data_IF_095029740786
#
_entry.id   IF_095029740786
#
_cell.length_a   1.000
_cell.length_b   1.000
_cell.length_c   1.000
_cell.angle_alpha   90.00
_cell.angle_beta   90.00
_cell.angle_gamma   90.00
#
_symmetry.space_group_name_H-M   'P 1'
#
loop_
_entity.id
_entity.type
_entity.pdbx_description
1 polymer ?
#
# COMPACT_ATOMS: atom_id res chain seq x y z
N UNK A 1 3.35 -24.66 -1.21
CA UNK A 1 3.87 -23.95 -2.12
C UNK A 1 2.62 -23.30 -2.24
N UNK A 2 3.38 -21.69 -2.14
CA UNK A 2 1.92 -20.33 -1.74
C UNK A 2 1.37 -19.35 -3.15
N UNK A 3 1.84 -20.05 -4.35
CA UNK A 3 1.28 -19.83 -5.46
C UNK A 3 -0.15 -19.64 -5.67
N UNK A 4 -0.93 -20.68 -5.25
CA UNK A 4 -2.27 -20.49 -5.49
C UNK A 4 -3.11 -19.02 -4.13
N UNK A 5 -2.22 -18.76 -3.01
CA UNK A 5 -2.92 -17.42 -2.25
C UNK A 5 -2.42 -16.57 -3.40
N UNK A 6 -1.07 -16.46 -3.68
CA UNK A 6 -0.59 -15.02 -3.91
C UNK A 6 -1.25 -14.34 -5.74
N UNK A 7 -1.67 -15.60 -6.51
CA UNK A 7 -2.85 -15.54 -7.72
C UNK A 7 -3.99 -15.28 -7.25
N UNK A 8 -4.62 -15.25 -5.95
CA UNK A 8 -5.49 -15.37 -5.43
C UNK A 8 -5.99 -13.53 -5.41
N UNK A 9 -4.45 -13.29 -4.54
CA UNK A 9 -4.72 -11.77 -4.03
C UNK A 9 -4.10 -11.29 -5.23
N UNK A 10 -3.55 -11.39 -6.13
CA UNK A 10 -3.43 -10.67 -7.31
C UNK A 10 -4.61 -10.17 -8.60
N UNK A 11 -5.63 -11.66 -8.14
CA UNK A 11 -6.66 -11.53 -8.95
C UNK A 11 -8.45 -10.98 -8.23
N UNK A 12 -8.20 -10.96 -7.09
CA UNK A 12 -9.46 -10.10 -6.16
C UNK A 12 -8.42 -9.05 -5.80
N UNK A 13 -7.68 -8.23 -5.84
CA UNK A 13 -6.85 -7.09 -4.77
C UNK A 13 -7.58 -6.92 -3.56
N UNK A 14 -7.45 -8.14 -2.90
CA UNK A 14 -7.55 -7.98 -1.58
C UNK A 14 -7.42 -9.04 -0.75
N UNK A 15 -6.59 -8.34 0.25
CA UNK A 15 -6.03 -9.25 1.52
C UNK A 15 -7.01 -10.04 2.34
N UNK A 16 -7.82 -9.54 2.75
CA UNK A 16 -9.10 -10.43 3.88
C UNK A 16 -9.53 -11.00 2.87
N UNK A 17 -10.02 -11.44 1.16
CA UNK A 17 -11.22 -12.17 0.20
C UNK A 17 -9.61 -13.13 0.23
N UNK A 18 -8.49 -13.29 0.14
CA UNK A 18 -7.47 -14.01 0.16
C UNK A 18 -6.99 -15.15 1.53
N UNK A 19 -7.63 -14.14 2.71
CA UNK A 19 -6.94 -14.96 3.85
C UNK A 19 -7.33 -16.49 4.07
N UNK A 20 -8.56 -16.60 3.58
CA UNK A 20 -8.66 -18.53 3.59
C UNK A 20 -8.25 -19.25 2.77
N UNK A 21 -7.62 -18.50 1.68
CA UNK A 21 -6.65 -19.22 0.34
C UNK A 21 -5.45 -19.84 1.18
N UNK A 22 -5.13 -18.44 1.72
CA UNK A 22 -3.71 -18.20 2.20
C UNK A 22 -3.57 -18.95 3.70
N UNK A 23 -4.30 -19.39 4.64
CA UNK A 23 -4.34 -19.73 5.53
C UNK A 23 -4.62 -21.43 5.40
N UNK A 24 -5.36 -22.01 4.28
CA UNK A 24 -5.39 -23.22 3.85
C UNK A 24 -3.97 -23.48 3.25
N UNK A 25 -3.01 -22.70 2.03
CA UNK A 25 -1.77 -23.30 1.58
C UNK A 25 -0.51 -23.31 2.68
N UNK A 26 -0.66 -21.93 3.82
CA UNK A 26 0.06 -22.24 5.05
C UNK A 26 0.37 -23.75 5.83
N UNK A 27 -0.98 -23.90 5.92
CA UNK A 27 -1.24 -25.09 6.96
C UNK A 27 -1.15 -26.25 5.97
N UNK A 28 -1.31 -26.97 5.14
CA UNK A 28 -1.41 -27.68 4.22
C UNK A 28 -0.11 -28.11 3.14
N UNK A 29 0.22 -26.33 2.67
CA UNK A 29 1.35 -27.02 1.99
C UNK A 29 2.93 -25.97 2.27
N UNK A 30 2.51 -25.99 3.05
CA UNK A 30 4.14 -25.31 3.59
C UNK A 30 4.49 -25.46 5.41
N UNK A 31 2.88 -26.27 5.93
CA UNK A 31 3.25 -26.89 7.17
C UNK A 31 3.33 -26.26 8.26
N UNK A 32 3.10 -25.34 8.67
CA UNK A 32 2.84 -24.31 9.34
C UNK A 32 2.21 -24.49 10.13
N UNK A 33 2.13 -24.57 11.74
CA UNK A 33 0.96 -25.45 12.55
C UNK A 33 0.29 -24.11 12.69
N UNK A 34 -0.97 -25.11 13.01
CA UNK A 34 -2.74 -24.08 12.90
C UNK A 34 -2.45 -22.92 13.65
N UNK A 35 -2.19 -23.23 14.84
CA UNK A 35 -1.69 -22.23 16.06
C UNK A 35 -1.24 -21.00 15.72
N UNK A 36 -0.44 -20.89 15.04
CA UNK A 36 0.31 -19.90 14.32
C UNK A 36 -0.33 -19.18 13.15
N UNK A 37 -0.90 -20.23 12.64
CA UNK A 37 -2.22 -19.56 10.97
C UNK A 37 -3.06 -19.26 11.59
N UNK A 38 -3.85 -19.37 12.73
CA UNK A 38 -5.13 -18.88 12.69
C UNK A 38 -4.67 -17.37 13.83
N UNK A 39 -3.44 -17.19 14.48
CA UNK A 39 -3.44 -15.74 14.92
C UNK A 39 -2.93 -15.12 13.74
N UNK A 40 -1.69 -15.59 13.16
CA UNK A 40 -0.43 -14.39 12.71
C UNK A 40 -1.31 -14.15 11.39
N UNK A 41 -1.94 -14.42 10.65
CA UNK A 41 -2.52 -14.43 9.30
C UNK A 41 -3.64 -13.47 9.57
N UNK A 42 -4.56 -13.52 10.32
CA UNK A 42 -5.56 -12.58 10.57
C UNK A 42 -4.86 -11.17 10.81
N UNK A 43 -4.09 -11.57 12.01
CA UNK A 43 -3.70 -9.86 12.09
C UNK A 43 -2.89 -9.52 10.72
N UNK A 44 -1.87 -9.96 10.04
CA UNK A 44 -1.30 -9.51 9.69
C UNK A 44 -1.73 -9.33 8.20
N UNK A 45 -2.94 -9.83 7.73
CA UNK A 45 -3.88 -9.29 6.43
C UNK A 45 -4.68 -7.57 7.08
N UNK A 46 -4.34 -7.16 8.29
CA UNK A 46 -4.81 -5.74 8.29
C UNK A 46 -3.14 -4.79 8.50
N UNK A 47 -2.64 -5.52 9.32
CA UNK A 47 -1.50 -4.70 9.69
C UNK A 47 -0.22 -4.27 8.54
N UNK A 48 0.58 -5.96 8.22
CA UNK A 48 1.62 -5.86 7.40
C UNK A 48 0.76 -5.69 5.89
N UNK A 49 1.05 -4.23 5.79
CA UNK A 49 0.69 -3.65 4.41
C UNK A 49 1.53 -2.92 4.27
N UNK A 50 2.69 -4.07 3.33
CA UNK A 50 4.03 -3.39 2.66
C UNK A 50 4.10 -2.65 1.56
N UNK A 51 3.32 -3.48 0.77
CA UNK A 51 3.07 -2.91 -0.42
C UNK A 51 2.21 -1.65 -0.90
N UNK A 52 1.41 -1.51 -0.13
CA UNK A 52 0.72 -0.30 0.59
C UNK A 52 1.84 0.67 0.81
N UNK A 53 2.30 0.63 2.09
CA UNK A 53 3.69 2.29 2.28
C UNK A 53 3.92 2.19 0.93
N UNK A 54 4.91 0.89 0.65
CA UNK A 54 5.60 0.98 -0.64
C UNK A 54 5.24 2.24 -1.69
N UNK A 55 3.63 1.98 -2.01
CA UNK A 55 2.98 2.15 -3.11
C UNK A 55 3.03 4.19 -2.50
N UNK A 56 2.45 4.30 -1.02
CA UNK A 56 2.16 5.48 -1.28
C UNK A 56 3.46 6.49 -1.39
N UNK A 57 4.33 5.61 -0.03
CA UNK A 57 5.68 6.37 -0.67
C UNK A 57 6.81 6.49 -1.88
N UNK A 58 6.41 5.57 -3.16
CA UNK A 58 6.98 5.67 -4.40
C UNK A 58 5.69 7.08 -4.64
N UNK A 59 4.97 7.10 -4.57
CA UNK A 59 3.35 7.91 -5.07
C UNK A 59 3.45 9.15 -4.79
N UNK A 60 3.92 8.94 -3.65
CA UNK A 60 3.93 10.88 -2.92
C UNK A 60 5.22 11.28 -3.51
N UNK A 61 6.03 10.81 -3.47
CA UNK A 61 7.74 10.57 -4.27
C UNK A 61 7.57 11.59 -5.70
N UNK A 62 6.53 10.61 -6.45
CA UNK A 62 6.04 11.21 -7.94
C UNK A 62 5.27 12.02 -7.86
N UNK A 63 4.51 12.49 -6.85
CA UNK A 63 3.86 13.37 -7.02
C UNK A 63 4.42 15.16 -6.38
N UNK A 64 5.20 14.64 -5.52
CA UNK A 64 6.11 15.80 -5.33
C UNK A 64 7.02 16.44 -6.35
N UNK A 65 7.55 15.54 -7.22
CA UNK A 65 8.65 15.98 -8.15
C UNK A 65 7.37 16.67 -9.76
N UNK A 66 6.06 16.11 -9.51
CA UNK A 66 5.84 16.63 -10.47
C UNK A 66 5.02 17.98 -10.59
N UNK A 67 4.63 18.24 -8.56
CA UNK A 67 4.50 19.76 -7.87
C UNK A 67 5.48 20.23 -7.94
N UNK A 68 6.42 19.89 -7.94
CA UNK A 68 7.85 21.17 -8.06
C UNK A 68 8.09 21.34 -9.84
N UNK A 69 7.86 20.99 -10.71
CA UNK A 69 7.52 21.19 -11.92
C UNK A 69 6.04 22.13 -12.47
N UNK A 70 5.14 21.90 -11.46
CA UNK A 70 3.72 22.82 -11.69
C UNK A 70 4.61 24.38 -11.37
N UNK A 71 3.21 25.52 -11.95
CA UNK A 71 3.31 26.86 -11.73
C UNK A 71 3.49 27.43 -10.12
N UNK A 72 2.01 26.63 -9.52
CA UNK A 72 2.21 26.80 -8.01
C UNK A 72 3.07 26.15 -7.36
N UNK A 73 3.41 24.99 -7.42
CA UNK A 73 5.04 24.56 -6.83
C UNK A 73 6.48 25.41 -6.77
N UNK A 74 6.38 25.88 -8.58
CA UNK A 74 7.21 26.83 -8.63
C UNK A 74 7.56 28.09 -7.93
N UNK A 75 6.20 28.69 -8.07
CA UNK A 75 5.74 29.89 -7.21
C UNK A 75 5.68 30.24 -5.84
N UNK A 76 5.53 28.60 -4.97
CA UNK A 76 5.47 28.63 -3.28
C UNK A 76 7.41 27.86 -3.01
N UNK A 77 8.20 27.64 -4.23
CA UNK A 77 9.10 27.46 -3.97
C UNK A 77 9.73 26.05 -3.34
N UNK A 78 8.55 25.19 -3.81
CA UNK A 78 8.41 23.77 -2.96
C UNK A 78 9.60 22.94 -3.58
N UNK A 79 10.32 22.42 -2.63
CA UNK A 79 11.73 21.41 -2.73
C UNK A 79 11.60 20.20 -2.09
N UNK A 80 11.92 18.96 -2.46
CA UNK A 80 11.71 17.74 -2.13
C UNK A 80 13.36 17.41 -1.49
N UNK A 81 13.25 17.94 0.18
CA UNK A 81 14.36 17.72 0.87
C UNK A 81 14.33 16.33 1.30
N UNK A 82 15.49 16.14 1.87
CA UNK A 82 15.63 14.88 2.62
C UNK A 82 14.34 14.72 3.64
N UNK A 83 14.36 16.04 4.40
CA UNK A 83 13.36 15.84 5.49
C UNK A 83 11.78 15.78 5.18
N UNK A 84 11.62 16.36 3.78
CA UNK A 84 9.94 15.94 3.47
C UNK A 84 9.82 14.29 3.34
N UNK A 85 10.98 13.48 2.32
CA UNK A 85 11.20 12.20 2.26
C UNK A 85 10.84 11.50 3.28
N UNK A 86 11.59 11.67 4.70
CA UNK A 86 11.31 11.19 6.15
C UNK A 86 10.27 11.12 6.19
N UNK A 87 9.55 12.21 6.44
CA UNK A 87 8.34 12.73 6.41
C UNK A 87 6.92 11.49 5.67
N UNK A 88 7.46 11.56 4.43
CA UNK A 88 6.40 10.56 3.35
C UNK A 88 6.56 8.97 4.21
N UNK A 89 8.11 8.86 4.47
CA UNK A 89 8.23 7.31 4.36
C UNK A 89 7.67 6.82 6.25
N UNK A 90 7.99 7.71 6.87
CA UNK A 90 6.89 7.29 7.92
C UNK A 90 5.11 7.22 8.08
N UNK A 91 5.13 8.74 7.44
CA UNK A 91 3.75 8.59 7.70
C UNK A 91 2.78 7.58 6.52
N UNK A 92 3.52 6.94 5.59
CA UNK A 92 3.12 6.46 5.00
C UNK A 92 3.27 5.13 5.49
N UNK A 93 4.42 4.29 6.00
CA UNK A 93 4.07 3.15 7.07
C UNK A 93 2.88 3.43 8.24
N UNK A 94 2.78 4.36 8.37
CA UNK A 94 2.05 4.53 9.82
C UNK A 94 0.36 4.41 9.07
N UNK A 95 0.12 4.90 8.17
CA UNK A 95 -1.17 5.24 7.05
C UNK A 95 -1.37 3.51 6.43
N UNK A 96 -0.30 3.05 5.90
CA UNK A 96 -0.71 1.67 5.59
C UNK A 96 -1.23 0.65 6.65
N UNK A 97 -0.71 0.91 8.38
CA UNK A 97 -1.40 0.11 8.79
C UNK A 97 -2.81 0.07 9.09
N UNK A 98 -2.96 1.50 8.71
CA UNK A 98 -4.90 1.75 8.88
C UNK A 98 -5.39 1.72 7.57
N UNK A 99 -5.36 1.06 6.41
CA UNK A 99 -5.69 0.76 5.15
C UNK A 99 -6.62 -0.34 5.49
N UNK A 100 -7.70 -0.72 4.91
CA UNK A 100 -8.46 -1.28 5.14
C UNK A 100 -7.67 -2.47 4.01
N UNK A 101 -8.44 -4.30 4.45
CA UNK A 101 -7.48 -5.45 3.33
C UNK A 101 -8.58 -5.29 2.12
N UNK A 102 -9.28 -4.20 1.23
CA UNK A 102 -10.11 -3.72 0.40
C UNK A 102 -9.56 -3.59 -1.04
N UNK A 103 -10.19 -3.58 -2.11
CA UNK A 103 -9.70 -2.80 -2.94
C UNK A 103 -9.65 -1.33 -3.15
N UNK A 104 -8.08 -0.86 -3.39
CA UNK A 104 -8.51 0.43 -3.69
C UNK A 104 -8.69 1.32 -2.20
N UNK A 105 -8.29 0.78 -1.65
CA UNK A 105 -8.07 1.11 -0.05
C UNK A 105 -6.63 1.95 -0.09
N UNK A 106 -5.51 2.10 -0.94
CA UNK A 106 -4.54 2.78 -0.58
C UNK A 106 -4.92 4.52 -0.95
N UNK A 107 -5.81 4.28 -2.05
CA UNK A 107 -6.12 5.80 -2.82
C UNK A 107 -6.83 6.87 -1.33
N UNK A 108 -6.97 6.34 -0.50
CA UNK A 108 -7.83 7.22 0.98
C UNK A 108 -6.93 7.04 1.91
N UNK A 109 -5.79 6.36 2.08
CA UNK A 109 -4.70 6.62 2.80
C UNK A 109 -3.65 7.16 2.55
N UNK A 110 -3.61 7.50 1.23
CA UNK A 110 -2.79 8.28 -0.11
C UNK A 110 -2.87 9.71 0.49
N UNK A 111 -4.34 10.09 0.51
CA UNK A 111 -4.67 11.40 1.25
C UNK A 111 -4.31 11.99 2.46
N UNK A 112 -3.75 11.00 3.85
CA UNK A 112 -3.03 11.48 4.75
C UNK A 112 -1.49 11.85 4.45
N UNK A 113 -1.01 10.85 3.67
CA UNK A 113 0.46 10.98 3.16
C UNK A 113 0.64 12.38 2.46
N UNK A 114 0.36 12.40 1.71
CA UNK A 114 0.16 14.26 0.44
C UNK A 114 0.10 15.47 1.49
N UNK A 115 -1.09 15.32 2.75
CA UNK A 115 -1.31 16.40 3.63
C UNK A 115 -0.49 16.51 4.53
N UNK A 116 0.30 15.24 5.04
CA UNK A 116 1.51 15.78 5.97
C UNK A 116 2.54 16.46 5.64
N UNK A 117 2.45 16.13 3.57
CA UNK A 117 3.56 17.11 3.36
C UNK A 117 3.24 18.51 2.90
N UNK A 118 2.19 18.79 2.77
CA UNK A 118 1.68 19.70 2.62
C UNK A 118 1.09 19.87 0.95
N UNK A 119 0.97 18.93 0.29
CA UNK A 119 0.91 18.39 -1.18
C UNK A 119 -0.83 18.43 -1.80
N UNK A 120 -0.97 19.21 -2.85
CA UNK A 120 -2.58 19.41 -3.35
C UNK A 120 -2.98 17.70 -3.83
N UNK A 121 -4.34 17.58 -3.10
CA UNK A 121 -5.09 16.49 -3.02
C UNK A 121 -5.33 15.74 -4.36
N UNK A 122 -5.42 17.41 -5.08
CA UNK A 122 -5.78 17.10 -6.67
C UNK A 122 -4.73 16.17 -7.61
N UNK A 123 -3.68 16.19 -7.06
CA UNK A 123 -2.67 15.29 -8.05
C UNK A 123 -2.58 13.77 -7.43
N UNK A 124 -3.54 13.32 -6.49
CA UNK A 124 -4.01 12.00 -7.19
C UNK A 124 -5.04 11.57 -8.08
N UNK A 125 -5.07 12.38 -8.65
CA UNK A 125 -6.18 11.77 -9.89
C UNK A 125 -5.33 11.25 -10.98
N UNK A 126 -4.06 11.67 -11.31
CA UNK A 126 -2.63 11.38 -12.06
C UNK A 126 -2.46 9.86 -11.79
N UNK A 127 -3.14 9.15 -10.42
CA UNK A 127 -2.74 7.19 -10.57
C UNK A 127 -3.73 7.17 -10.53
N UNK A 128 -5.09 7.35 -10.02
CA UNK A 128 -6.59 6.94 -10.87
C UNK A 128 -6.55 5.30 -11.62
N UNK A 129 -6.02 6.23 -12.86
CA UNK A 129 -5.96 5.52 -14.66
C UNK A 129 -4.49 3.96 -14.01
N UNK A 130 -3.77 4.23 -13.36
CA UNK A 130 -2.81 2.80 -13.04
C UNK A 130 -3.46 2.28 -11.87
N UNK A 131 -4.20 2.95 -10.82
CA UNK A 131 -4.06 2.25 -9.47
C UNK A 131 -4.68 0.97 -9.91
N UNK A 132 -5.95 0.87 -10.56
CA UNK A 132 -6.52 -0.77 -10.58
C UNK A 132 -5.33 -1.87 -10.63
N UNK A 133 -4.59 -1.42 -11.57
CA UNK A 133 -3.38 -2.79 -12.15
C UNK A 133 -2.07 -2.72 -11.00
N UNK A 134 -1.74 -1.72 -9.99
CA UNK A 134 -1.22 -1.39 -9.06
C UNK A 134 -1.77 -2.15 -7.97
N UNK A 135 -2.85 -2.11 -7.42
CA UNK A 135 -3.13 -2.67 -6.53
C UNK A 135 -2.97 -3.96 -6.18
N UNK A 136 -3.17 -4.57 -7.37
CA UNK A 136 -2.65 -6.14 -7.64
C UNK A 136 -1.90 -6.67 -7.24
N UNK A 137 -0.58 -5.92 -7.27
CA UNK A 137 0.84 -6.22 -7.34
C UNK A 137 0.85 -6.04 -5.07
N UNK A 138 0.48 -4.55 -4.99
CA UNK A 138 0.50 -4.06 -3.88
C UNK A 138 -0.16 -5.46 -2.78
N UNK A 139 -1.35 -6.02 -3.50
CA UNK A 139 -1.99 -7.05 -2.55
C UNK A 139 -1.36 -8.19 -2.79
N UNK A 140 -0.60 -8.33 -3.40
CA UNK A 140 -0.04 -9.89 -3.54
C UNK A 140 1.28 -9.47 -2.76
N UNK A 141 1.40 -8.56 -2.30
CA UNK A 141 3.20 -8.58 -1.58
C UNK A 141 3.25 -8.61 -0.01
N UNK A 142 1.95 -7.68 0.11
CA UNK A 142 1.09 -7.81 1.32
C UNK A 142 0.62 -9.38 1.59
N UNK A 143 0.12 -10.03 0.82
CA UNK A 143 0.23 -11.58 1.33
C UNK A 143 1.19 -12.12 1.28
N UNK A 144 2.34 -12.03 0.55
CA UNK A 144 3.14 -12.73 0.86
C UNK A 144 4.26 -12.75 2.19
N UNK A 145 4.21 -11.50 1.89
CA UNK A 145 4.94 -11.06 3.37
C UNK A 145 4.01 -11.53 4.58
#
# INVERSE_FOLDING_TARGET
NMSRALLTAFSTASSSATLPVTMECATQQAGVSKRSVDFVLPLGATINMDGTALYEAATAIFIAQVYMLSPEGIDAGFKLEIGTQVIIAVTATLAAIGAAGIPEAGLVTMMIVLNAVGLPLEYVSLILSVDWLLDRFRTATNTFG
#
